data_IF_910211204660
#
_entry.id   IF_910211204660
#
_cell.length_a   1.000
_cell.length_b   1.000
_cell.length_c   1.000
_cell.angle_alpha   90.00
_cell.angle_beta   90.00
_cell.angle_gamma   90.00
#
_symmetry.space_group_name_H-M   'P 1'
#
loop_
_entity.id
_entity.type
_entity.pdbx_description
1 polymer ?
#
# COMPACT_ATOMS: atom_id res chain seq x y z
N UNK A 1 -30.58 25.20 12.52
CA UNK A 1 -29.55 25.50 12.16
C UNK A 1 -28.64 25.61 10.92
N UNK A 2 -27.89 26.57 11.65
CA UNK A 2 -26.75 27.09 10.35
C UNK A 2 -26.48 26.41 9.42
N UNK A 3 -26.23 26.66 7.90
CA UNK A 3 -25.82 25.33 6.97
C UNK A 3 -24.51 25.24 7.44
N UNK A 4 -23.34 26.04 7.90
CA UNK A 4 -22.15 25.97 8.84
C UNK A 4 -22.20 24.46 9.89
N UNK A 5 -22.90 24.19 10.51
CA UNK A 5 -22.99 23.40 11.71
C UNK A 5 -23.18 22.05 11.18
N UNK A 6 -23.57 21.68 10.46
CA UNK A 6 -24.02 20.51 9.22
C UNK A 6 -22.57 19.73 8.86
N UNK A 7 -22.00 20.98 8.41
CA UNK A 7 -20.20 20.93 7.73
C UNK A 7 -19.50 20.73 8.31
N UNK A 8 -19.19 21.35 9.86
CA UNK A 8 -18.51 20.83 10.87
C UNK A 8 -18.90 19.57 11.44
N UNK A 9 -19.71 19.44 11.45
CA UNK A 9 -20.31 17.77 12.04
C UNK A 9 -20.13 16.90 11.35
N UNK A 10 -20.34 16.73 9.78
CA UNK A 10 -20.10 15.92 8.71
C UNK A 10 -18.16 15.87 8.59
N UNK A 11 -17.86 16.82 8.71
CA UNK A 11 -15.94 16.61 8.68
C UNK A 11 -15.86 16.39 10.13
N UNK A 12 -16.29 16.08 11.18
CA UNK A 12 -16.06 15.89 12.70
C UNK A 12 -16.24 13.96 12.55
N UNK A 13 -17.11 13.63 11.95
CA UNK A 13 -17.80 12.32 11.88
C UNK A 13 -16.59 11.50 11.23
N UNK A 14 -16.51 12.24 9.84
CA UNK A 14 -15.03 11.83 8.64
C UNK A 14 -14.25 11.39 9.35
N UNK A 15 -13.72 12.32 10.08
CA UNK A 15 -12.14 12.32 10.96
C UNK A 15 -12.21 11.48 11.84
N UNK A 16 -13.20 11.29 12.65
CA UNK A 16 -13.26 10.08 13.70
C UNK A 16 -13.22 8.76 13.03
N UNK A 17 -13.97 8.51 11.79
CA UNK A 17 -14.39 7.42 10.91
C UNK A 17 -13.17 7.35 10.26
N UNK A 18 -13.14 8.16 9.89
CA UNK A 18 -12.08 7.58 8.35
C UNK A 18 -10.71 7.41 8.96
N UNK A 19 -9.70 8.39 9.90
CA UNK A 19 -8.33 8.24 10.46
C UNK A 19 -8.76 6.79 10.97
N UNK A 20 -9.11 6.42 12.23
CA UNK A 20 -9.05 5.14 12.61
C UNK A 20 -9.37 3.60 11.38
N UNK A 21 -10.16 4.56 10.72
CA UNK A 21 -10.07 2.90 9.27
C UNK A 21 -9.41 3.02 8.51
N UNK A 22 -8.42 3.99 8.12
CA UNK A 22 -7.26 3.93 7.41
C UNK A 22 -6.11 3.68 8.08
N UNK A 23 -5.95 3.67 9.31
CA UNK A 23 -5.04 3.10 10.48
C UNK A 23 -4.96 2.00 10.67
N UNK A 24 -6.27 1.07 10.31
CA UNK A 24 -6.46 -0.34 10.79
C UNK A 24 -6.04 -1.01 9.46
N UNK A 25 -7.04 -0.49 8.04
CA UNK A 25 -7.13 -1.00 6.41
C UNK A 25 -5.65 -1.31 6.52
N UNK A 26 -5.04 0.33 6.42
CA UNK A 26 -3.78 0.37 5.74
C UNK A 26 -2.77 -0.82 6.12
N UNK A 27 -2.08 -1.06 7.65
CA UNK A 27 -1.58 -1.73 7.96
C UNK A 27 -2.04 -3.53 7.46
N UNK A 28 -3.08 -3.63 7.81
CA UNK A 28 -3.39 -4.89 7.46
C UNK A 28 -3.49 -5.46 6.40
N UNK A 29 -4.12 -4.14 5.32
CA UNK A 29 -4.12 -4.96 3.99
C UNK A 29 -2.78 -5.16 3.30
N UNK A 30 -1.39 -3.66 3.85
CA UNK A 30 -0.56 -4.03 3.83
C UNK A 30 0.40 -5.38 3.61
N UNK A 31 0.34 -6.00 5.14
CA UNK A 31 0.55 -6.65 5.55
C UNK A 31 0.11 -8.16 4.75
N UNK A 32 -1.27 -8.12 4.15
CA UNK A 32 -1.46 -9.47 3.54
C UNK A 32 -1.19 -9.11 2.42
N UNK A 33 -0.96 -8.33 1.56
CA UNK A 33 0.04 -8.24 0.49
C UNK A 33 0.79 -8.11 0.25
N UNK A 34 1.79 -8.20 1.69
CA UNK A 34 3.42 -9.01 1.75
C UNK A 34 3.03 -10.68 1.32
N UNK A 35 1.84 -10.83 2.30
CA UNK A 35 1.60 -12.92 2.41
C UNK A 35 1.31 -13.34 1.44
N UNK A 36 1.30 -12.59 0.12
CA UNK A 36 0.72 -13.28 -0.74
C UNK A 36 1.68 -13.10 -2.02
N UNK A 37 3.09 -14.08 -1.99
CA UNK A 37 3.92 -14.01 -3.10
C UNK A 37 3.51 -13.57 -4.22
N UNK A 38 2.41 -14.62 -4.74
CA UNK A 38 2.53 -13.83 -6.95
C UNK A 38 1.79 -12.31 -6.62
N UNK A 39 1.57 -11.46 -5.42
CA UNK A 39 1.08 -10.63 -5.61
C UNK A 39 2.54 -9.23 -5.03
N UNK A 40 3.48 -10.07 -4.31
CA UNK A 40 4.76 -9.22 -3.74
C UNK A 40 5.41 -8.83 -4.93
N UNK A 41 5.72 -10.21 -5.43
CA UNK A 41 6.42 -10.13 -6.60
C UNK A 41 6.43 -9.02 -7.71
N UNK A 42 5.13 -9.46 -8.39
CA UNK A 42 4.54 -8.24 -8.92
C UNK A 42 5.21 -6.58 -8.84
N UNK A 43 4.87 -6.29 -7.62
CA UNK A 43 4.55 -5.09 -7.14
C UNK A 43 6.11 -4.90 -6.90
N UNK A 44 6.79 -5.69 -6.40
CA UNK A 44 8.28 -5.28 -6.17
C UNK A 44 8.89 -5.64 -7.47
N UNK A 45 8.65 -6.19 -8.58
CA UNK A 45 9.32 -6.11 -9.89
C UNK A 45 9.22 -5.02 -10.56
N UNK A 46 8.20 -4.04 -10.26
CA UNK A 46 7.21 -2.96 -10.77
C UNK A 46 8.54 -1.59 -10.29
N UNK A 47 8.54 -1.70 -8.97
CA UNK A 47 9.63 -0.84 -7.85
C UNK A 47 11.03 -1.00 -8.00
N UNK A 48 11.47 -2.42 -8.14
CA UNK A 48 12.92 -2.61 -7.69
C UNK A 48 13.62 -2.74 -9.30
N UNK A 49 12.96 -3.32 -10.62
CA UNK A 49 13.23 -3.30 -12.01
C UNK A 49 12.38 -3.07 -12.86
N UNK A 50 12.60 -1.82 -12.96
CA UNK A 50 10.98 -0.83 -13.93
C UNK A 50 11.94 -1.38 -15.29
N UNK A 51 11.02 -1.81 -16.05
CA UNK A 51 11.69 -1.52 -17.57
C UNK A 51 12.30 -2.85 -17.78
N UNK A 52 12.47 -3.85 -16.88
CA UNK A 52 13.23 -5.14 -16.78
C UNK A 52 12.41 -6.14 -18.10
N UNK A 53 12.98 -6.55 -19.42
CA UNK A 53 12.66 -7.50 -19.86
C UNK A 53 12.45 -9.08 -19.43
N UNK A 54 13.15 -8.97 -18.56
CA UNK A 54 13.63 -10.51 -17.96
C UNK A 54 13.99 -10.27 -16.67
N UNK A 55 13.79 -11.06 -16.02
CA UNK A 55 13.77 -11.19 -14.27
C UNK A 55 14.24 -12.47 -13.85
N UNK A 56 15.61 -13.04 -13.49
CA UNK A 56 16.26 -13.91 -13.23
C UNK A 56 16.08 -14.21 -11.26
N UNK A 57 15.40 -14.87 -10.78
CA UNK A 57 15.63 -14.89 -9.53
C UNK A 57 15.88 -15.91 -8.93
N UNK A 58 16.75 -16.01 -8.04
CA UNK A 58 17.67 -17.06 -7.28
C UNK A 58 17.72 -16.51 -5.47
N UNK A 59 16.47 -17.94 -5.58
CA UNK A 59 16.29 -18.36 -4.69
C UNK A 59 17.08 -18.77 -3.32
N UNK A 60 18.05 -17.94 -2.63
CA UNK A 60 18.53 -18.74 -1.74
C UNK A 60 18.22 -18.99 -0.06
N UNK A 61 18.25 -20.19 -0.09
CA UNK A 61 17.62 -20.54 1.51
C UNK A 61 17.28 -19.48 2.16
N UNK A 62 15.78 -20.17 2.41
CA UNK A 62 14.97 -19.54 3.96
C UNK A 62 15.67 -19.36 5.28
N UNK A 63 16.35 -17.85 5.77
CA UNK A 63 17.17 -17.29 6.67
C UNK A 63 16.46 -15.93 7.01
N UNK A 64 17.40 -15.29 7.72
CA UNK A 64 17.04 -13.88 7.93
C UNK A 64 17.43 -13.04 7.19
N UNK A 65 16.04 -11.71 7.02
CA UNK A 65 16.27 -10.61 5.80
C UNK A 65 17.06 -9.42 5.96
N UNK A 66 17.64 -9.73 7.25
CA UNK A 66 18.37 -9.11 7.52
C UNK A 66 19.77 -9.59 7.94
N UNK A 67 20.58 -8.94 8.35
CA UNK A 67 22.51 -9.21 8.78
C UNK A 67 22.03 -9.55 10.40
N UNK A 68 21.31 -9.49 11.22
CA UNK A 68 20.53 -9.93 12.51
C UNK A 68 19.84 -11.10 12.19
N UNK A 69 20.86 -11.88 12.69
CA UNK A 69 20.14 -13.51 13.35
C UNK A 69 19.33 -13.57 14.15
N UNK A 70 18.54 -12.65 14.48
CA UNK A 70 17.36 -12.41 15.36
C UNK A 70 16.66 -11.72 14.37
N UNK A 71 16.67 -11.37 13.23
CA UNK A 71 15.63 -10.38 12.71
C UNK A 71 14.91 -11.11 12.39
N UNK A 72 13.62 -10.51 11.49
CA UNK A 72 12.49 -11.26 10.86
C UNK A 72 13.23 -12.48 9.77
N UNK A 73 12.65 -13.97 9.52
CA UNK A 73 13.12 -15.13 8.80
C UNK A 73 12.09 -14.68 6.97
N UNK A 74 12.43 -15.00 6.32
CA UNK A 74 12.09 -15.11 5.59
C UNK A 74 12.83 -15.54 3.88
N UNK A 75 12.35 -15.41 2.61
CA UNK A 75 12.79 -16.34 1.40
C UNK A 75 14.06 -15.32 1.10
N UNK A 76 15.41 -15.45 1.27
CA UNK A 76 16.48 -14.77 0.37
C UNK A 76 16.41 -14.69 -0.47
N UNK A 77 16.17 -14.06 -1.65
CA UNK A 77 15.78 -14.00 -2.85
C UNK A 77 17.19 -12.73 -3.26
N UNK A 78 17.66 -13.33 -4.34
CA UNK A 78 18.38 -12.33 -5.24
C UNK A 78 17.70 -12.16 -6.60
N UNK A 79 17.52 -11.17 -7.40
CA UNK A 79 17.03 -10.58 -8.49
C UNK A 79 17.92 -10.00 -9.26
N UNK A 80 18.32 -10.66 -10.66
CA UNK A 80 18.96 -10.24 -11.63
C UNK A 80 18.02 -9.78 -12.78
N UNK A 81 18.05 -8.26 -12.68
CA UNK A 81 17.07 -7.94 -13.91
C UNK A 81 17.72 -7.31 -15.08
N UNK A 82 17.47 -7.77 -16.55
CA UNK A 82 17.97 -7.61 -17.79
C UNK A 82 17.32 -6.25 -18.25
N UNK A 83 17.77 -5.38 -18.64
CA UNK A 83 17.38 -4.53 -19.23
C UNK A 83 17.64 -4.43 -21.18
N UNK A 84 16.43 -3.86 -21.65
CA UNK A 84 16.47 -3.86 -23.35
C UNK A 84 18.44 -3.30 -23.86
N UNK A 85 18.52 -2.62 -22.99
CA UNK A 85 20.24 -1.98 -23.31
C UNK A 85 21.19 -3.35 -23.41
N UNK A 86 21.16 -4.58 -22.88
CA UNK A 86 21.91 -5.46 -22.50
C UNK A 86 22.79 -5.30 -21.03
N UNK A 87 22.39 -3.62 -20.37
CA UNK A 87 22.30 -4.01 -19.12
C UNK A 87 21.75 -4.67 -17.61
N UNK A 88 22.29 -5.34 -16.81
CA UNK A 88 22.07 -5.99 -15.65
C UNK A 88 21.88 -5.40 -14.49
N UNK A 89 21.31 -5.41 -13.34
CA UNK A 89 21.64 -4.96 -12.19
C UNK A 89 21.00 -6.00 -11.66
N UNK A 90 22.07 -6.30 -10.43
CA UNK A 90 21.90 -7.48 -9.28
C UNK A 90 20.95 -6.81 -8.03
N UNK A 91 20.04 -7.27 -7.66
CA UNK A 91 19.55 -6.37 -6.75
C UNK A 91 19.36 -7.62 -5.27
N UNK A 92 19.85 -7.17 -4.17
CA UNK A 92 20.19 -8.02 -2.77
C UNK A 92 18.66 -7.94 -2.37
N UNK A 93 18.08 -8.98 -1.59
CA UNK A 93 17.10 -9.01 -1.20
C UNK A 93 17.00 -7.75 0.36
N UNK A 94 17.74 -7.35 0.77
CA UNK A 94 17.22 -6.64 1.49
C UNK A 94 16.86 -5.21 0.98
N UNK A 95 17.18 -4.89 -0.61
CA UNK A 95 16.80 -3.86 -1.53
C UNK A 95 14.76 -4.52 -1.98
N UNK A 96 15.24 -5.54 -1.95
CA UNK A 96 13.71 -6.62 -2.86
C UNK A 96 12.64 -6.01 -1.12
N UNK A 97 12.95 -6.83 -0.07
CA UNK A 97 12.46 -6.77 1.26
C UNK A 97 11.72 -5.57 1.16
N UNK A 98 12.66 -4.46 1.05
CA UNK A 98 12.11 -2.78 1.47
C UNK A 98 11.53 -2.28 0.91
N UNK A 99 11.89 -2.75 -0.51
CA UNK A 99 10.91 -2.46 -1.88
C UNK A 99 9.92 -2.43 -1.79
N UNK A 100 9.36 -3.84 -1.55
CA UNK A 100 8.62 -5.30 -1.53
C UNK A 100 7.12 -4.40 -1.11
N UNK A 101 7.44 -4.33 0.56
CA UNK A 101 7.06 -3.97 1.51
C UNK A 101 6.60 -2.43 1.29
N UNK A 102 7.10 -1.24 0.96
CA UNK A 102 7.01 -0.21 0.45
C UNK A 102 5.78 -0.15 -0.46
N UNK A 103 6.19 -0.79 -1.53
CA UNK A 103 5.13 -1.16 -2.73
C UNK A 103 4.07 -1.88 -2.32
N UNK A 104 3.94 -3.24 -1.36
CA UNK A 104 2.75 -3.10 -0.50
C UNK A 104 1.47 -2.16 -0.02
N UNK A 105 2.10 -1.47 0.94
CA UNK A 105 2.24 -0.22 2.19
C UNK A 105 1.22 0.61 1.25
N UNK A 106 2.09 0.98 0.24
CA UNK A 106 1.79 2.40 -0.86
C UNK A 106 0.51 1.89 -1.74
N UNK A 107 -0.04 0.78 -1.67
CA UNK A 107 -0.63 0.18 -2.91
C UNK A 107 -2.06 0.08 -1.87
N UNK A 108 -1.97 -0.83 -1.03
CA UNK A 108 -2.99 -0.62 0.41
C UNK A 108 -3.43 0.61 0.79
N UNK A 109 -2.72 1.35 0.63
CA UNK A 109 -2.88 3.10 1.15
C UNK A 109 -3.36 3.89 0.28
N UNK A 110 -3.26 3.76 -1.03
CA UNK A 110 -3.87 4.47 -2.06
C UNK A 110 -5.36 3.57 -2.42
N UNK A 111 -5.60 2.35 -2.47
CA UNK A 111 -6.60 1.50 -2.56
C UNK A 111 -7.55 1.95 -1.20
N UNK A 112 -7.48 1.78 -0.12
CA UNK A 112 -8.14 2.13 0.41
C UNK A 112 -8.34 3.38 1.30
N UNK A 113 -7.16 4.51 0.65
CA UNK A 113 -7.47 5.92 0.97
C UNK A 113 -8.79 6.21 -0.39
N UNK A 114 -8.60 6.01 -1.31
CA UNK A 114 -9.32 6.36 -2.30
C UNK A 114 -10.81 5.90 -2.22
N UNK A 115 -11.40 4.68 -1.61
CA UNK A 115 -12.81 3.99 -1.16
C UNK A 115 -13.10 5.26 0.20
N UNK A 116 -12.35 5.34 0.98
CA UNK A 116 -12.30 6.37 2.38
C UNK A 116 -13.23 7.88 1.28
N UNK A 117 -12.07 8.31 0.34
CA UNK A 117 -12.42 9.74 -0.25
C UNK A 117 -13.71 9.61 -1.11
N UNK A 118 -14.33 8.64 -1.57
CA UNK A 118 -15.55 8.51 -2.11
C UNK A 118 -17.06 8.26 -1.10
N UNK A 119 -16.57 7.97 0.16
CA UNK A 119 -17.52 7.56 1.01
C UNK A 119 -17.51 8.86 1.71
N UNK A 120 -16.90 9.25 1.88
CA UNK A 120 -16.24 11.24 2.21
C UNK A 120 -17.13 11.94 1.05
N UNK A 121 -17.41 12.11 0.41
CA UNK A 121 -17.99 12.64 -0.89
C UNK A 121 -19.58 12.18 -0.65
N UNK A 122 -19.66 11.20 -0.51
CA UNK A 122 -21.34 10.59 -0.56
C UNK A 122 -21.83 11.12 0.58
N UNK A 123 -21.09 11.27 1.78
CA UNK A 123 -21.97 11.63 3.08
C UNK A 123 -21.70 12.82 3.10
N UNK A 124 -20.89 13.83 2.92
CA UNK A 124 -20.67 15.17 2.31
C UNK A 124 -22.23 15.80 1.30
N UNK A 125 -22.41 14.68 0.28
CA UNK A 125 -23.20 14.67 -0.37
C UNK A 125 -24.78 14.81 0.38
N UNK A 126 -25.32 13.60 1.19
CA UNK A 126 -26.09 13.06 2.12
C UNK A 126 -26.74 14.33 3.19
N UNK A 127 -25.68 14.86 3.70
CA UNK A 127 -25.36 15.64 4.73
C UNK A 127 -25.77 16.91 4.19
N UNK A 128 -25.18 17.48 3.06
CA UNK A 128 -25.84 18.36 2.28
C UNK A 128 -27.24 18.73 1.75
N UNK A 129 -27.53 17.48 1.92
CA UNK A 129 -29.36 17.14 1.17
C UNK A 129 -30.40 16.97 2.25
N UNK A 130 -29.77 16.59 3.77
CA UNK A 130 -30.60 16.63 4.74
C UNK A 130 -30.74 18.10 5.04
N UNK A 131 -29.29 18.53 4.86
CA UNK A 131 -29.80 19.92 5.72
C UNK A 131 -30.70 21.07 5.21
N UNK A 132 -31.59 20.67 3.60
CA UNK A 132 -31.89 21.87 2.88
C UNK A 132 -33.44 21.56 3.92
N UNK A 133 -33.70 22.88 4.12
CA UNK A 133 -34.83 23.37 5.28
C UNK A 133 -36.32 22.95 4.11
N UNK A 134 -37.33 22.45 4.76
CA UNK A 134 -38.36 22.05 3.99
C UNK A 134 -38.84 23.35 4.27
N UNK A 135 -39.21 23.98 2.58
CA UNK A 135 -39.77 25.49 2.40
C UNK A 135 -41.72 24.53 3.23
#
# INVERSE_FOLDING_TARGET
MKRWHGSCIGALLVLLVGVPLLLFVVPVGGATLVGIPPVFDVLTERVVCPNAVSIEKDEYNFGPVTTSPSGPTGHQEEWTCMFEDGSQKVVPNEEIALKGMGASFTVAGICSGSIVLVLMIVAAIIGGRLVKPSV
#
